data_IF_120669590109
#
_entry.id   IF_120669590109
#
_cell.length_a   1.000
_cell.length_b   1.000
_cell.length_c   1.000
_cell.angle_alpha   90.00
_cell.angle_beta   90.00
_cell.angle_gamma   90.00
#
_symmetry.space_group_name_H-M   'P 1'
#
loop_
_entity.id
_entity.type
_entity.pdbx_description
1 polymer ?
#
# COMPACT_ATOMS: atom_id res chain seq x y z
N UNK A 1 -10.05 -26.50 -3.23
CA UNK A 1 -9.67 -25.20 -4.06
C UNK A 1 -9.06 -25.94 -5.06
N UNK A 2 -9.50 -25.30 -6.17
CA UNK A 2 -8.80 -25.26 -7.75
C UNK A 2 -7.05 -24.55 -7.28
N UNK A 3 -6.43 -24.96 -8.20
CA UNK A 3 -5.00 -24.09 -8.34
C UNK A 3 -5.18 -23.16 -8.72
N UNK A 4 -5.82 -22.61 -9.55
CA UNK A 4 -6.00 -21.12 -10.47
C UNK A 4 -6.76 -20.19 -9.21
N UNK A 5 -7.77 -20.81 -8.78
CA UNK A 5 -8.38 -20.01 -7.43
C UNK A 5 -7.29 -19.96 -5.94
N UNK A 6 -6.32 -20.94 -6.25
CA UNK A 6 -5.16 -20.65 -4.51
C UNK A 6 -4.19 -19.29 -5.33
N UNK A 7 -3.97 -19.40 -7.10
CA UNK A 7 -2.81 -18.64 -7.77
C UNK A 7 -3.53 -16.96 -7.48
N UNK A 8 -5.50 -16.90 -7.64
CA UNK A 8 -5.85 -15.79 -7.74
C UNK A 8 -5.82 -14.92 -6.37
N UNK A 9 -6.10 -15.60 -4.99
CA UNK A 9 -6.30 -15.04 -4.03
C UNK A 9 -4.32 -14.45 -3.39
N UNK A 10 -3.41 -15.71 -3.87
CA UNK A 10 -2.43 -15.71 -3.52
C UNK A 10 -1.74 -14.06 -4.50
N UNK A 11 -2.61 -13.83 -5.91
CA UNK A 11 -2.38 -12.58 -6.50
C UNK A 11 -3.02 -10.82 -5.72
N UNK A 12 -4.13 -11.72 -5.29
CA UNK A 12 -5.15 -10.57 -4.86
C UNK A 12 -4.34 -10.14 -3.47
N UNK A 13 -4.07 -11.13 -2.71
CA UNK A 13 -3.29 -10.82 -0.99
C UNK A 13 -1.95 -9.90 -1.67
N UNK A 14 -0.90 -10.49 -2.59
CA UNK A 14 -0.28 -9.72 -2.81
C UNK A 14 -0.02 -8.41 -3.39
N UNK A 15 -1.15 -8.36 -4.33
CA UNK A 15 -1.46 -6.35 -4.58
C UNK A 15 -2.25 -6.01 -3.76
N UNK A 16 -2.68 -6.33 -2.77
CA UNK A 16 -3.58 -5.45 -1.57
C UNK A 16 -2.12 -5.28 -0.67
N UNK A 17 -1.03 -5.94 -0.10
CA UNK A 17 -0.31 -5.82 0.55
C UNK A 17 1.09 -4.92 -0.21
N UNK A 18 0.89 -5.14 -1.33
CA UNK A 18 2.44 -4.48 -2.34
C UNK A 18 2.07 -3.32 -2.11
N UNK A 19 0.78 -2.58 -2.78
CA UNK A 19 0.24 -1.24 -2.42
C UNK A 19 0.93 -0.37 -3.39
N UNK A 20 0.74 1.23 -3.05
CA UNK A 20 1.53 2.18 -3.38
C UNK A 20 2.68 2.79 -2.58
N UNK A 21 2.50 2.00 -1.15
CA UNK A 21 3.92 2.23 0.15
C UNK A 21 4.55 1.63 -1.02
N UNK A 22 4.61 0.19 -0.83
CA UNK A 22 5.89 -0.19 -0.81
C UNK A 22 7.02 -0.68 -2.28
N UNK A 23 6.24 0.07 -3.49
CA UNK A 23 6.29 1.27 -4.47
C UNK A 23 7.34 2.40 -4.57
N UNK A 24 6.70 2.84 -3.51
CA UNK A 24 7.52 4.41 -3.53
C UNK A 24 8.56 4.30 -2.51
N UNK A 25 8.34 3.86 -1.62
CA UNK A 25 9.05 4.12 -0.42
C UNK A 25 10.59 3.28 -0.54
N UNK A 26 10.62 2.49 -1.43
CA UNK A 26 12.27 1.38 -1.73
C UNK A 26 12.97 2.13 -2.40
N UNK A 27 12.84 2.79 -3.20
CA UNK A 27 13.53 4.42 -4.46
C UNK A 27 13.96 5.54 -2.86
N UNK A 28 13.10 6.20 -2.70
CA UNK A 28 13.42 6.80 -1.30
C UNK A 28 14.32 6.81 -0.15
N UNK A 29 14.15 5.15 0.21
CA UNK A 29 14.50 4.87 1.49
C UNK A 29 16.31 4.09 0.89
N UNK A 30 16.32 3.87 -0.23
CA UNK A 30 17.58 3.71 -1.02
C UNK A 30 18.57 4.66 -0.67
N UNK A 31 17.58 5.83 -1.69
CA UNK A 31 19.05 7.45 -1.64
C UNK A 31 18.71 8.21 -0.12
N UNK A 32 17.90 7.71 0.72
CA UNK A 32 18.46 8.02 2.56
C UNK A 32 19.11 7.47 3.20
N UNK A 33 19.74 6.00 2.82
CA UNK A 33 20.53 5.11 3.44
C UNK A 33 21.85 4.96 3.49
N UNK A 34 22.56 6.06 2.12
CA UNK A 34 23.73 6.33 1.86
C UNK A 34 24.64 4.84 1.88
N UNK A 35 25.04 4.40 2.54
CA UNK A 35 26.27 3.44 2.95
C UNK A 35 25.51 2.35 3.13
N UNK A 36 24.24 2.72 4.05
CA UNK A 36 23.54 1.83 4.79
C UNK A 36 22.63 0.39 3.91
N UNK A 37 23.09 0.68 2.98
CA UNK A 37 21.91 -0.27 1.81
C UNK A 37 21.21 -1.20 2.47
N UNK A 38 21.77 -2.69 2.77
CA UNK A 38 22.06 -3.78 3.20
C UNK A 38 21.29 -3.76 4.38
N UNK A 39 21.32 -2.44 5.22
CA UNK A 39 20.84 -2.31 6.78
C UNK A 39 19.39 -1.95 6.08
N UNK A 40 19.20 -0.87 5.56
CA UNK A 40 17.68 -0.22 5.00
C UNK A 40 16.95 -1.45 4.32
N UNK A 41 17.24 -1.92 3.34
CA UNK A 41 16.82 -2.91 2.39
C UNK A 41 16.39 -4.53 3.31
N UNK A 42 16.86 -4.69 4.86
CA UNK A 42 16.97 -5.65 5.54
C UNK A 42 15.28 -5.28 6.57
N UNK A 43 16.14 -4.25 6.85
CA UNK A 43 14.67 -3.09 7.94
C UNK A 43 13.39 -3.14 6.92
N UNK A 44 13.79 -2.76 6.11
CA UNK A 44 12.37 -2.36 5.14
C UNK A 44 11.75 -4.33 4.82
N UNK A 45 12.57 -4.69 4.51
CA UNK A 45 11.72 -6.35 3.91
C UNK A 45 10.87 -6.55 5.57
N UNK A 46 11.88 -7.00 6.71
CA UNK A 46 11.26 -7.18 7.62
C UNK A 46 10.00 -6.34 8.18
N UNK A 47 9.78 -5.40 8.06
CA UNK A 47 8.75 -4.50 8.70
C UNK A 47 7.39 -4.24 7.64
N UNK A 48 7.71 -3.55 6.21
CA UNK A 48 6.91 -3.65 5.35
C UNK A 48 6.54 -5.37 4.73
N UNK A 49 7.06 -6.33 4.90
CA UNK A 49 6.51 -7.10 4.37
C UNK A 49 6.41 -8.27 4.80
N UNK A 50 7.69 -8.68 6.14
CA UNK A 50 7.24 -9.33 7.14
C UNK A 50 6.21 -9.28 7.85
N UNK A 51 5.82 -8.41 8.61
CA UNK A 51 5.19 -7.98 9.51
C UNK A 51 3.61 -8.03 9.12
N UNK A 52 3.40 -7.54 7.52
CA UNK A 52 1.86 -7.50 7.51
C UNK A 52 1.78 -9.22 6.69
N UNK A 53 2.84 -9.97 6.30
CA UNK A 53 2.60 -11.37 6.05
C UNK A 53 2.35 -11.95 7.39
N UNK A 54 3.05 -11.79 8.73
CA UNK A 54 3.12 -12.37 9.71
C UNK A 54 1.40 -12.27 10.48
N UNK A 55 0.74 -11.25 10.60
CA UNK A 55 -0.71 -10.49 10.15
C UNK A 55 -1.40 -11.33 9.78
N UNK A 56 -1.06 -11.84 8.46
CA UNK A 56 -2.37 -12.46 7.65
C UNK A 56 -2.41 -14.01 8.18
N UNK A 57 -1.32 -14.38 8.58
CA UNK A 57 -1.11 -15.82 9.10
C UNK A 57 -1.77 -15.81 10.02
N UNK A 58 -1.50 -15.12 11.40
CA UNK A 58 -2.49 -14.83 12.82
C UNK A 58 -3.74 -14.31 12.54
N UNK A 59 -4.29 -13.42 11.53
CA UNK A 59 -5.63 -13.49 11.12
C UNK A 59 -6.25 -14.52 10.49
N UNK A 60 -5.70 -15.31 10.25
CA UNK A 60 -6.37 -16.44 9.48
C UNK A 60 -6.41 -17.59 10.34
N UNK A 61 -5.77 -17.62 11.36
CA UNK A 61 -6.26 -18.51 12.72
C UNK A 61 -7.42 -18.23 13.62
N UNK A 62 -7.65 -16.77 13.28
CA UNK A 62 -8.48 -16.11 14.66
C UNK A 62 -10.34 -16.31 13.49
N UNK A 63 -11.25 -16.86 14.19
CA UNK A 63 -12.53 -17.01 13.35
C UNK A 63 -13.25 -15.25 13.23
N UNK A 64 -12.61 -14.50 14.53
CA UNK A 64 -13.82 -13.73 14.58
C UNK A 64 -12.61 -12.23 14.91
N UNK A 65 -12.58 -11.07 14.17
CA UNK A 65 -11.94 -10.06 15.20
C UNK A 65 -12.45 -9.07 16.22
N UNK A 66 -13.86 -9.56 16.64
CA UNK A 66 -14.08 -9.35 18.39
C UNK A 66 -12.81 -9.98 18.94
N UNK A 67 -12.40 -10.83 18.87
CA UNK A 67 -11.71 -11.71 19.83
C UNK A 67 -10.28 -10.70 20.40
N UNK A 68 -10.08 -10.33 19.29
CA UNK A 68 -8.80 -9.30 19.38
C UNK A 68 -9.10 -8.21 20.32
N UNK A 69 -10.14 -7.68 20.72
CA UNK A 69 -10.67 -6.74 21.42
C UNK A 69 -11.36 -7.31 23.06
N UNK A 70 -11.09 -8.38 22.85
CA UNK A 70 -11.98 -9.00 23.91
C UNK A 70 -11.30 -8.98 25.56
N UNK A 71 -10.22 -9.12 25.36
CA UNK A 71 -9.25 -8.60 26.86
C UNK A 71 -9.71 -6.88 27.34
N UNK A 72 -10.03 -6.00 26.74
CA UNK A 72 -10.19 -4.97 26.90
C UNK A 72 -11.64 -4.51 27.10
N UNK A 73 -11.46 -3.55 28.12
CA UNK A 73 -13.10 -2.50 28.86
C UNK A 73 -14.23 -2.60 27.61
N UNK A 74 -15.13 -2.42 27.74
CA UNK A 74 -15.91 -2.28 26.36
C UNK A 74 -15.85 -1.25 25.85
N UNK A 75 -15.87 0.22 26.76
CA UNK A 75 -15.53 1.36 26.26
C UNK A 75 -13.97 1.58 25.69
N UNK A 76 -13.29 0.92 26.06
CA UNK A 76 -11.92 0.89 25.68
C UNK A 76 -11.76 0.29 23.41
N UNK A 77 -12.50 -0.80 23.80
CA UNK A 77 -12.47 -1.79 23.04
C UNK A 77 -13.56 -0.76 21.74
N UNK A 78 -14.61 -0.20 22.04
CA UNK A 78 -14.92 0.83 21.03
C UNK A 78 -14.29 1.66 20.58
N UNK A 79 -13.77 2.71 21.42
CA UNK A 79 -13.22 3.40 21.09
C UNK A 79 -11.35 2.86 20.17
N UNK A 80 -10.99 2.36 20.38
CA UNK A 80 -9.99 1.51 19.32
C UNK A 80 -10.25 1.34 18.30
N UNK A 81 -11.73 0.91 18.15
CA UNK A 81 -11.94 0.70 17.00
C UNK A 81 -13.04 1.97 15.98
N UNK A 82 -13.16 2.59 16.89
CA UNK A 82 -13.69 4.10 16.20
C UNK A 82 -12.56 4.12 15.49
N UNK A 83 -11.45 4.72 16.38
CA UNK A 83 -9.91 5.13 16.26
C UNK A 83 -9.17 4.47 14.97
N UNK A 84 -9.61 3.41 15.08
CA UNK A 84 -8.72 2.40 13.79
C UNK A 84 -9.51 2.72 12.07
N UNK A 85 -10.50 2.60 12.34
CA UNK A 85 -11.57 3.35 11.41
C UNK A 85 -11.50 4.42 10.48
N UNK A 86 -11.32 5.62 11.67
CA UNK A 86 -11.52 6.46 11.36
C UNK A 86 -9.67 6.66 10.57
N UNK A 87 -8.84 6.18 11.00
CA UNK A 87 -7.42 6.73 11.03
C UNK A 87 -7.29 6.32 9.51
N UNK A 88 -7.90 4.69 9.42
CA UNK A 88 -7.31 4.22 7.55
C UNK A 88 -8.61 4.97 6.91
N UNK A 89 -9.41 5.43 7.33
CA UNK A 89 -10.29 5.82 5.99
C UNK A 89 -9.82 7.00 5.71
N UNK A 90 -11.14 8.57 7.05
CA UNK A 90 -10.87 9.64 6.10
C UNK A 90 -9.67 10.23 6.71
N UNK A 91 -8.85 9.85 7.93
CA UNK A 91 -7.97 10.84 8.84
C UNK A 91 -6.70 11.11 8.25
N UNK A 92 -5.94 9.43 7.78
CA UNK A 92 -5.01 9.30 8.07
C UNK A 92 -4.41 8.50 6.38
N UNK A 93 -5.16 7.06 6.25
CA UNK A 93 -5.00 6.53 4.97
C UNK A 93 -5.36 7.25 3.73
N UNK A 94 -6.94 7.47 3.34
CA UNK A 94 -6.80 8.45 2.37
C UNK A 94 -6.47 9.48 1.89
N UNK A 95 -5.85 10.62 3.04
CA UNK A 95 -5.63 11.91 2.68
C UNK A 95 -4.06 11.90 2.05
N UNK A 96 -3.19 10.63 2.92
CA UNK A 96 -1.87 10.58 2.45
C UNK A 96 -1.81 9.61 1.27
N UNK A 97 -2.95 8.70 0.81
CA UNK A 97 -2.71 7.79 -0.38
C UNK A 97 -2.72 9.42 -1.50
N UNK A 98 -3.85 10.31 -1.29
CA UNK A 98 -4.05 11.62 -2.46
C UNK A 98 -2.86 11.99 -2.52
N UNK A 99 -2.32 12.47 -1.41
CA UNK A 99 -1.33 13.35 -1.30
C UNK A 99 0.33 13.27 -2.30
N UNK A 100 0.32 11.82 -1.68
CA UNK A 100 1.54 11.18 -2.65
C UNK A 100 0.80 10.72 -3.71
N UNK A 101 -0.19 10.41 -4.43
CA UNK A 101 -0.02 10.36 -5.91
C UNK A 101 -0.25 11.99 -6.86
N UNK A 102 -0.77 12.94 -6.21
CA UNK A 102 0.02 14.16 -6.74
C UNK A 102 0.89 14.50 -6.73
N UNK A 103 1.92 13.95 -5.29
CA UNK A 103 3.16 14.50 -5.71
C UNK A 103 4.29 13.72 -5.95
N UNK A 104 3.63 12.43 -6.81
CA UNK A 104 4.60 11.93 -7.45
C UNK A 104 4.20 11.69 -9.12
N UNK A 105 2.99 11.82 -9.05
CA UNK A 105 1.96 11.65 -10.36
C UNK A 105 1.76 12.93 -11.12
N UNK A 106 1.33 14.01 -10.39
CA UNK A 106 0.87 15.75 -11.34
C UNK A 106 2.22 16.59 -11.06
N UNK A 107 2.61 16.87 -9.51
CA UNK A 107 3.42 17.53 -9.26
C UNK A 107 4.91 18.14 -10.12
N UNK A 108 5.58 17.04 -10.64
CA UNK A 108 6.69 17.00 -11.41
C UNK A 108 6.42 17.28 -13.08
N UNK A 109 5.25 17.64 -13.60
CA UNK A 109 4.82 17.95 -14.61
C UNK A 109 3.87 19.29 -14.45
N UNK A 110 3.38 19.79 -13.66
CA UNK A 110 2.30 20.78 -13.04
C UNK A 110 3.91 21.93 -12.86
N UNK A 111 3.54 23.17 -13.08
CA UNK A 111 4.06 24.43 -12.08
C UNK A 111 3.55 25.05 -11.15
N UNK A 112 2.02 24.76 -11.43
CA UNK A 112 1.33 25.21 -10.13
C UNK A 112 0.90 24.33 -9.44
N UNK A 113 0.09 24.55 -7.95
CA UNK A 113 -0.25 23.79 -7.01
C UNK A 113 -1.30 23.54 -7.10
N UNK A 114 -1.83 22.83 -8.06
CA UNK A 114 -3.70 22.07 -8.13
C UNK A 114 -3.92 21.26 -7.13
N UNK A 115 -3.35 20.82 -5.87
CA UNK A 115 -3.46 20.42 -4.64
C UNK A 115 -4.96 19.44 -4.60
N UNK A 116 -5.66 20.87 -4.08
CA UNK A 116 -7.21 20.71 -3.57
C UNK A 116 -8.08 20.65 -4.55
N UNK A 117 -7.79 20.93 -6.74
CA UNK A 117 -8.64 20.04 -7.10
C UNK A 117 -8.52 18.45 -7.59
N UNK A 118 -7.07 18.40 -7.48
CA UNK A 118 -6.43 16.93 -7.86
C UNK A 118 -7.16 16.32 -6.56
N UNK A 119 -7.32 16.70 -5.63
CA UNK A 119 -7.67 15.82 -4.02
C UNK A 119 -9.25 15.45 -4.16
N UNK A 120 -9.79 16.69 -4.57
CA UNK A 120 -11.49 16.37 -4.66
C UNK A 120 -12.04 15.98 -5.79
N UNK A 121 -11.09 15.52 -7.19
CA UNK A 121 -11.38 15.05 -8.12
C UNK A 121 -11.23 13.11 -7.86
N UNK A 122 -9.98 13.30 -7.24
CA UNK A 122 -9.22 11.75 -6.75
C UNK A 122 -10.21 11.13 -5.82
N UNK A 123 -10.77 11.97 -4.84
CA UNK A 123 -11.38 11.26 -3.53
C UNK A 123 -13.03 11.30 -4.23
N UNK A 124 -13.67 12.00 -5.14
CA UNK A 124 -14.75 11.61 -5.88
C UNK A 124 -14.92 10.62 -7.02
N UNK A 125 -13.66 10.03 -7.37
CA UNK A 125 -13.54 9.29 -8.22
C UNK A 125 -13.64 7.61 -7.59
N UNK A 126 -13.06 8.02 -6.06
CA UNK A 126 -12.81 6.71 -5.22
C UNK A 126 -13.69 6.08 -4.67
N UNK A 127 -14.90 7.18 -4.12
CA UNK A 127 -16.07 7.19 -3.71
C UNK A 127 -16.74 6.42 -4.52
N UNK A 128 -16.79 7.04 -5.81
CA UNK A 128 -17.84 6.43 -7.31
C UNK A 128 -17.08 5.05 -7.05
N UNK A 129 -16.33 4.72 -7.16
CA UNK A 129 -15.85 3.20 -7.21
C UNK A 129 -16.07 1.81 -6.12
N UNK A 130 -15.58 2.78 -4.58
CA UNK A 130 -16.52 2.36 -3.44
C UNK A 130 -18.01 2.17 -3.33
N UNK A 131 -18.72 2.82 -3.74
CA UNK A 131 -20.16 2.12 -4.19
C UNK A 131 -20.36 1.17 -5.30
N UNK A 132 -19.94 0.70 -5.90
CA UNK A 132 -19.65 -0.46 -6.90
C UNK A 132 -18.32 -1.77 -6.03
N UNK A 133 -19.21 -1.66 -5.00
CA UNK A 133 -18.26 -3.20 -4.59
C UNK A 133 -17.67 -4.73 -5.03
N UNK A 134 -18.91 -5.00 -5.54
CA UNK A 134 -18.88 -6.60 -6.46
C UNK A 134 -17.75 -6.25 -7.53
N UNK A 135 -17.50 -5.45 -8.29
CA UNK A 135 -16.25 -5.41 -9.44
C UNK A 135 -14.75 -4.83 -8.69
N UNK A 136 -14.65 -4.32 -7.49
CA UNK A 136 -13.53 -4.44 -6.69
C UNK A 136 -12.58 -5.04 -6.74
N UNK A 137 -12.82 -6.32 -6.22
CA UNK A 137 -11.93 -7.55 -6.38
C UNK A 137 -11.34 -8.01 -7.52
N UNK A 138 -12.55 -7.76 -8.77
CA UNK A 138 -12.19 -8.32 -9.91
C UNK A 138 -11.49 -7.14 -10.64
N UNK A 139 -11.20 -5.85 -10.31
CA UNK A 139 -10.57 -5.19 -10.84
C UNK A 139 -9.11 -4.71 -10.47
N UNK A 140 -9.03 -5.46 -9.08
CA UNK A 140 -7.96 -5.32 -7.81
C UNK A 140 -6.81 -7.13 -8.56
N UNK A 141 -7.67 -7.96 -8.58
CA UNK A 141 -7.29 -9.04 -9.34
C UNK A 141 -6.89 -9.24 -10.76
N UNK A 142 -7.60 -8.59 -11.53
CA UNK A 142 -7.39 -8.77 -12.93
C UNK A 142 -6.43 -7.32 -13.44
N UNK A 143 -6.71 -6.47 -13.01
CA UNK A 143 -6.38 -5.44 -13.41
C UNK A 143 -4.74 -4.51 -12.79
N UNK A 144 -5.02 -4.46 -11.24
CA UNK A 144 -4.11 -4.15 -10.81
C UNK A 144 -3.12 -4.42 -10.27
N UNK A 145 -2.97 -6.18 -10.03
CA UNK A 145 -2.14 -6.94 -9.50
C UNK A 145 -0.96 -7.00 -10.99
N UNK A 146 -1.23 -7.26 -11.93
CA UNK A 146 -0.47 -7.35 -13.27
C UNK A 146 0.31 -5.76 -13.51
N UNK A 147 -0.80 -4.92 -13.34
CA UNK A 147 0.03 -3.86 -13.61
C UNK A 147 0.83 -3.53 -12.66
N UNK A 148 0.81 -3.83 -10.91
CA UNK A 148 2.14 -3.58 -9.93
C UNK A 148 3.24 -4.75 -10.24
N UNK A 149 2.61 -5.94 -11.05
CA UNK A 149 4.27 -6.54 -11.43
C UNK A 149 5.16 -5.88 -12.47
N UNK A 150 4.52 -5.51 -14.03
CA UNK A 150 4.95 -4.70 -14.75
C UNK A 150 5.53 -3.37 -14.12
N UNK A 151 4.87 -3.03 -13.20
CA UNK A 151 5.56 -1.89 -12.88
C UNK A 151 6.94 -1.88 -11.63
N UNK A 152 6.64 -2.59 -10.53
CA UNK A 152 8.05 -3.80 -9.90
C UNK A 152 9.32 -3.53 -10.90
N UNK A 153 8.71 -4.83 -12.38
CA UNK A 153 9.64 -5.13 -13.15
C UNK A 153 10.71 -3.33 -14.10
N UNK A 154 9.55 -2.56 -14.23
CA UNK A 154 10.01 -1.50 -15.09
C UNK A 154 10.80 -0.98 -14.18
N UNK A 155 10.57 -0.81 -12.37
CA UNK A 155 11.75 0.08 -11.55
C UNK A 155 12.69 -0.77 -11.26
N UNK A 156 12.64 -2.26 -11.40
CA UNK A 156 14.29 -2.88 -11.27
C UNK A 156 14.72 -2.73 -12.06
N UNK A 157 14.85 -2.59 -13.83
CA UNK A 157 14.96 -2.56 -14.78
C UNK A 157 15.76 -0.75 -14.67
N UNK A 158 14.83 0.14 -14.13
CA UNK A 158 15.50 1.40 -14.50
C UNK A 158 16.42 1.57 -13.81
N UNK A 159 16.57 1.12 -12.40
CA UNK A 159 17.50 1.19 -11.25
C UNK A 159 19.04 0.59 -12.33
N UNK A 160 19.28 -0.09 -13.15
CA UNK A 160 20.08 -0.71 -13.83
C UNK A 160 20.35 0.19 -15.23
N UNK A 161 19.62 0.82 -15.44
CA UNK A 161 19.59 1.46 -16.89
C UNK A 161 19.61 3.19 -16.68
N UNK A 162 18.99 3.80 -15.61
CA UNK A 162 19.54 5.16 -15.37
C UNK A 162 19.63 5.62 -13.63
N UNK A 163 20.55 4.88 -12.75
CA UNK A 163 21.45 5.13 -11.75
C UNK A 163 20.98 6.52 -11.57
N UNK A 164 19.84 6.95 -10.29
CA UNK A 164 19.96 7.99 -9.78
C UNK A 164 20.68 8.54 -9.06
N UNK A 165 22.00 7.48 -8.32
CA UNK A 165 23.01 8.22 -7.49
C UNK A 165 24.27 6.98 -8.23
N UNK A 166 25.53 7.18 -7.73
CA UNK A 166 26.57 6.42 -8.13
C UNK A 166 26.54 5.42 -6.43
N UNK A 167 26.23 3.93 -6.64
CA UNK A 167 26.54 3.54 -5.57
C UNK A 167 27.56 3.96 -4.67
N UNK A 168 27.82 4.17 -3.53
CA UNK A 168 29.15 4.45 -2.92
C UNK A 168 29.13 2.83 -2.37
N UNK A 169 30.18 2.05 -3.33
CA UNK A 169 30.64 0.65 -2.84
C UNK A 169 31.94 1.16 -1.64
#
# INVERSE_FOLDING_TARGET
MKTQDLLAIGLMTFALFLGAGNLIFPPSLGLDAGTSLFTAMSAFLVTAVGLPAFTIIVLGRISCTQYLTNALPKWLATTFWVLLFTAIGPAFGMPRAVTVAYEMGIKPFMTQDHLMVFSIIFSALTLLLAFKPGKLVDYIGKFMTPALILMLLALGLSAFISPLGVPAL
#
